data_IF_420571366046
#
_entry.id   IF_420571366046
#
_cell.length_a   1.000
_cell.length_b   1.000
_cell.length_c   1.000
_cell.angle_alpha   90.00
_cell.angle_beta   90.00
_cell.angle_gamma   90.00
#
_symmetry.space_group_name_H-M   'P 1'
#
loop_
_entity.id
_entity.type
_entity.pdbx_description
1 polymer ?
#
# COMPACT_ATOMS: atom_id res chain seq x y z
N UNK A 1 -14.23 -9.46 13.62
CA UNK A 1 -13.89 -9.28 12.20
C UNK A 1 -13.86 -7.83 11.20
N UNK A 2 -13.04 -6.95 11.27
CA UNK A 2 -13.67 -5.62 10.49
C UNK A 2 -14.04 -6.12 8.96
N UNK A 3 -14.89 -5.58 8.15
CA UNK A 3 -14.92 -6.14 6.59
C UNK A 3 -14.51 -4.89 5.80
N UNK A 4 -12.95 -5.17 5.98
CA UNK A 4 -12.43 -4.57 4.88
C UNK A 4 -12.78 -4.73 2.99
N UNK A 5 -13.38 -5.15 3.00
CA UNK A 5 -14.54 -4.86 1.61
C UNK A 5 -14.76 -3.42 1.60
N UNK A 6 -15.38 -3.29 2.51
CA UNK A 6 -16.50 -2.30 2.94
C UNK A 6 -15.66 -0.44 3.14
N UNK A 7 -14.25 -0.64 3.45
CA UNK A 7 -13.47 0.43 3.91
C UNK A 7 -13.21 0.68 2.40
N UNK A 8 -12.85 2.16 2.58
CA UNK A 8 -12.21 3.22 1.48
C UNK A 8 -11.02 2.40 1.66
N UNK A 9 -9.94 3.15 0.47
CA UNK A 9 -8.61 2.86 -0.02
C UNK A 9 -8.07 3.60 1.34
N UNK A 10 -8.68 4.92 2.07
CA UNK A 10 -8.06 5.90 2.92
C UNK A 10 -7.95 5.00 4.58
N UNK A 11 -9.37 4.72 4.40
CA UNK A 11 -9.63 3.80 5.38
C UNK A 11 -8.47 2.12 5.85
N UNK A 12 -8.39 1.87 4.80
CA UNK A 12 -7.23 0.71 4.36
C UNK A 12 -6.09 1.01 4.82
N UNK A 13 -5.54 1.87 4.26
CA UNK A 13 -3.95 2.13 4.61
C UNK A 13 -4.34 3.44 6.32
N UNK A 14 -5.21 4.12 6.85
CA UNK A 14 -5.04 4.00 8.36
C UNK A 14 -5.11 3.01 9.29
N UNK A 15 -5.81 1.86 9.03
CA UNK A 15 -6.29 0.63 9.72
C UNK A 15 -4.35 -0.06 9.53
N UNK A 16 -3.87 -0.24 8.49
CA UNK A 16 -3.15 -0.56 8.21
C UNK A 16 -1.53 0.13 9.11
N UNK A 17 -1.78 1.39 9.20
CA UNK A 17 -0.98 1.95 9.39
C UNK A 17 -1.28 1.86 11.60
N UNK A 18 -2.12 1.50 11.93
CA UNK A 18 -2.70 1.50 13.33
C UNK A 18 -3.04 0.20 13.75
N UNK A 19 -2.67 -0.74 13.09
CA UNK A 19 -2.34 -2.27 13.48
C UNK A 19 -1.06 -2.89 12.91
N UNK A 20 0.03 -1.83 12.49
CA UNK A 20 1.15 -2.48 12.04
C UNK A 20 1.98 -3.06 12.80
N UNK A 21 1.41 -3.73 14.22
CA UNK A 21 2.33 -4.75 14.78
C UNK A 21 0.99 -5.87 15.18
N UNK A 22 0.04 -6.26 14.55
CA UNK A 22 -0.77 -7.37 14.54
C UNK A 22 -0.61 -7.68 13.19
N UNK A 23 0.42 -8.72 13.09
CA UNK A 23 0.36 -9.43 11.68
C UNK A 23 -1.33 -10.00 11.55
N UNK A 24 -1.95 -10.55 11.59
CA UNK A 24 -3.24 -10.58 11.15
C UNK A 24 -4.01 -10.33 10.55
N UNK A 25 -4.15 -9.16 11.23
CA UNK A 25 -5.11 -7.39 10.72
C UNK A 25 -4.37 -6.96 10.19
N UNK A 26 -2.85 -6.69 9.70
CA UNK A 26 -2.31 -6.19 8.61
C UNK A 26 -2.17 -7.08 7.73
N UNK A 27 -2.46 -7.79 7.50
CA UNK A 27 -1.74 -9.33 6.39
C UNK A 27 -3.15 -9.37 5.50
N UNK A 28 -4.32 -9.23 6.40
CA UNK A 28 -5.72 -9.19 5.58
C UNK A 28 -6.46 -7.80 5.12
N UNK A 29 -5.83 -6.66 6.06
CA UNK A 29 -5.72 -5.47 5.20
C UNK A 29 -5.15 -5.11 4.25
N UNK A 30 -3.82 -5.52 4.14
CA UNK A 30 -3.09 -5.04 3.02
C UNK A 30 -3.03 -6.22 1.99
N UNK A 31 -4.19 -7.72 1.85
CA UNK A 31 -4.43 -8.26 0.70
C UNK A 31 -5.49 -8.05 0.26
N UNK A 32 -6.34 -6.95 0.84
CA UNK A 32 -7.56 -6.49 0.25
C UNK A 32 -7.26 -4.88 -0.88
N UNK A 33 -6.03 -4.49 0.19
CA UNK A 33 -5.67 -3.19 -0.55
C UNK A 33 -4.68 -3.54 -1.66
N UNK A 34 -3.92 -4.38 -2.09
CA UNK A 34 -3.23 -4.86 -2.93
C UNK A 34 -4.09 -5.57 -3.95
N UNK A 35 -5.54 -6.17 -3.96
CA UNK A 35 -6.44 -6.75 -4.55
C UNK A 35 -7.20 -5.61 -5.40
N UNK A 36 -7.45 -4.58 -4.95
CA UNK A 36 -8.15 -3.21 -5.43
C UNK A 36 -7.05 -2.64 -6.44
N UNK A 37 -5.72 -2.47 -5.62
CA UNK A 37 -4.36 -1.93 -6.87
C UNK A 37 -4.31 -3.00 -7.81
N UNK A 38 -4.31 -3.82 -8.39
CA UNK A 38 -4.39 -4.86 -9.46
C UNK A 38 -3.62 -4.21 -10.63
N UNK A 39 -3.68 -2.59 -11.08
CA UNK A 39 -3.05 -2.05 -12.27
C UNK A 39 -1.99 -0.83 -11.47
N UNK A 40 -1.35 -0.91 -10.27
CA UNK A 40 -0.37 -0.41 -9.45
C UNK A 40 0.73 -0.65 -10.53
N UNK A 41 1.20 0.71 -10.66
CA UNK A 41 3.27 0.52 -11.67
C UNK A 41 3.47 -0.19 -10.55
N UNK A 42 4.31 -1.13 -11.03
CA UNK A 42 5.22 -2.04 -10.25
C UNK A 42 6.56 -1.44 -10.84
N UNK A 43 7.56 -0.95 -10.01
CA UNK A 43 8.88 -0.64 -10.21
C UNK A 43 10.02 -1.38 -10.28
N UNK A 44 11.11 -1.85 -11.36
CA UNK A 44 11.90 -3.03 -10.73
C UNK A 44 12.78 -2.44 -10.03
N UNK A 45 13.14 -3.83 -9.40
CA UNK A 45 14.05 -4.14 -8.02
C UNK A 45 15.53 -3.21 -8.59
N UNK A 46 15.38 -2.89 -9.55
CA UNK A 46 17.23 -2.61 -9.66
C UNK A 46 17.71 -1.35 -10.64
N UNK A 47 16.64 -0.37 -10.22
CA UNK A 47 15.85 0.85 -10.31
C UNK A 47 17.54 1.71 -9.81
N UNK A 48 17.89 2.45 -10.34
CA UNK A 48 19.34 3.22 -9.43
C UNK A 48 18.50 4.14 -8.28
N UNK A 49 19.62 4.71 -8.02
CA UNK A 49 18.86 5.52 -6.60
C UNK A 49 18.49 6.63 -7.32
N UNK A 50 18.80 7.23 -8.13
CA UNK A 50 18.79 8.86 -8.87
C UNK A 50 17.09 8.58 -9.83
N UNK A 51 16.95 7.22 -10.13
CA UNK A 51 15.49 6.95 -11.11
C UNK A 51 14.56 6.79 -9.48
N UNK A 52 14.88 6.30 -8.68
CA UNK A 52 14.08 6.02 -7.25
C UNK A 52 13.53 7.72 -6.87
N UNK A 53 14.81 8.66 -6.52
CA UNK A 53 14.73 9.70 -6.02
C UNK A 53 14.17 10.53 -7.40
N UNK A 54 13.46 10.26 -8.86
CA UNK A 54 13.13 11.07 -9.79
C UNK A 54 11.95 10.59 -9.57
N UNK A 55 11.39 9.26 -9.72
CA UNK A 55 10.13 9.29 -9.20
C UNK A 55 9.60 9.25 -8.07
N UNK A 56 9.95 9.38 -7.28
CA UNK A 56 9.59 9.61 -5.33
C UNK A 56 8.64 11.25 -5.60
N UNK A 57 9.95 12.25 -6.31
CA UNK A 57 9.53 13.52 -6.46
C UNK A 57 8.65 13.60 -6.99
N UNK A 58 7.90 12.65 -8.42
CA UNK A 58 6.77 12.84 -9.28
C UNK A 58 5.63 12.87 -8.72
N UNK A 59 5.70 11.47 -7.25
CA UNK A 59 4.53 11.46 -6.89
C UNK A 59 3.90 11.95 -5.96
N UNK A 60 5.43 12.81 -5.42
CA UNK A 60 5.32 14.00 -3.87
C UNK A 60 4.46 15.70 -4.71
N UNK A 61 4.37 15.58 -5.68
CA UNK A 61 3.41 16.76 -6.42
C UNK A 61 2.34 16.38 -6.01
#
# INVERSE_FOLDING_TARGET
MPIFKEMSIAELKQYLSAHRDDDEAFSEALGELITRNRGAVRYPANLSLEDVGRIVREKLK
#
